data_IF_577513677320
#
_entry.id   IF_577513677320
#
_cell.length_a   1.000
_cell.length_b   1.000
_cell.length_c   1.000
_cell.angle_alpha   90.00
_cell.angle_beta   90.00
_cell.angle_gamma   90.00
#
_symmetry.space_group_name_H-M   'P 1'
#
loop_
_entity.id
_entity.type
_entity.pdbx_description
1 polymer ?
#
# COMPACT_ATOMS: atom_id res chain seq x y z
N UNK A 1 25.20 -19.57 4.58
CA UNK A 1 24.68 -18.60 5.33
C UNK A 1 24.43 -19.53 6.54
N UNK A 2 24.77 -18.21 7.39
CA UNK A 2 25.09 -18.09 8.75
C UNK A 2 23.54 -17.38 9.56
N UNK A 3 23.08 -18.07 9.82
CA UNK A 3 21.45 -16.80 10.47
C UNK A 3 21.93 -16.92 11.88
N UNK A 4 22.97 -17.48 12.70
CA UNK A 4 23.00 -17.87 14.43
C UNK A 4 22.39 -16.54 14.93
N UNK A 5 23.25 -15.85 14.51
CA UNK A 5 22.97 -13.89 14.76
C UNK A 5 21.45 -13.43 15.18
N UNK A 6 20.45 -13.80 14.02
CA UNK A 6 19.33 -13.34 13.82
C UNK A 6 18.65 -13.89 14.74
N UNK A 7 18.57 -15.53 14.76
CA UNK A 7 18.27 -16.60 15.54
C UNK A 7 18.02 -16.30 17.05
N UNK A 8 19.44 -15.63 17.43
CA UNK A 8 19.65 -15.80 18.86
C UNK A 8 19.58 -14.33 19.73
N UNK A 9 19.23 -13.67 19.08
CA UNK A 9 19.71 -11.72 18.93
C UNK A 9 18.31 -10.97 18.47
N UNK A 10 17.18 -11.36 17.40
CA UNK A 10 16.10 -11.01 17.31
C UNK A 10 14.86 -11.11 17.58
N UNK A 11 14.05 -10.18 17.63
CA UNK A 11 13.00 -10.47 18.07
C UNK A 11 12.20 -11.26 17.26
N UNK A 12 11.37 -12.24 18.22
CA UNK A 12 10.13 -13.58 17.75
C UNK A 12 9.29 -12.90 16.87
N UNK A 13 9.16 -11.16 17.05
CA UNK A 13 7.77 -10.65 16.11
C UNK A 13 8.49 -10.60 14.49
N UNK A 14 9.10 -11.09 14.10
CA UNK A 14 9.65 -11.09 12.65
C UNK A 14 9.17 -12.35 11.85
N UNK A 15 8.72 -11.36 10.84
CA UNK A 15 7.96 -12.06 9.87
C UNK A 15 8.11 -12.36 8.45
N UNK A 16 8.72 -11.82 7.40
CA UNK A 16 9.68 -11.92 6.55
C UNK A 16 10.86 -12.45 6.52
N UNK A 17 11.11 -12.43 7.29
CA UNK A 17 12.77 -13.59 7.64
C UNK A 17 11.76 -14.97 7.56
N UNK A 18 11.17 -15.47 8.10
CA UNK A 18 10.65 -16.87 8.06
C UNK A 18 9.77 -17.62 6.48
N UNK A 19 9.56 -16.68 6.04
CA UNK A 19 8.70 -16.40 4.84
C UNK A 19 9.97 -16.64 3.93
N UNK A 20 11.45 -15.77 4.04
CA UNK A 20 12.36 -15.79 2.91
C UNK A 20 13.46 -16.38 3.98
N UNK A 21 14.10 -17.42 4.61
CA UNK A 21 15.24 -17.73 5.41
C UNK A 21 16.70 -17.59 4.63
N UNK A 22 16.85 -16.46 3.99
CA UNK A 22 18.34 -16.36 3.68
C UNK A 22 18.70 -14.85 3.48
N UNK A 23 19.91 -15.34 3.78
CA UNK A 23 20.37 -13.82 3.95
C UNK A 23 20.73 -12.72 2.81
N UNK A 24 20.33 -11.61 2.41
CA UNK A 24 20.39 -10.86 1.50
C UNK A 24 21.53 -10.07 1.49
N UNK A 25 22.20 -9.41 0.40
CA UNK A 25 23.48 -8.55 0.21
C UNK A 25 23.27 -7.48 -0.89
N UNK A 26 23.18 -8.06 -2.18
CA UNK A 26 22.88 -6.70 -3.13
C UNK A 26 21.35 -7.23 -3.85
N UNK A 27 20.69 -6.22 -4.48
CA UNK A 27 19.96 -5.44 -5.36
C UNK A 27 20.21 -4.72 -5.93
N UNK A 28 19.37 -4.71 -6.89
CA UNK A 28 19.58 -3.82 -8.54
C UNK A 28 17.90 -4.05 -8.86
N UNK A 29 17.22 -3.16 -9.52
CA UNK A 29 15.91 -2.99 -10.04
C UNK A 29 15.46 -3.87 -9.69
N UNK A 30 14.53 -4.83 -10.25
CA UNK A 30 13.43 -6.17 -9.47
C UNK A 30 14.33 -7.21 -9.02
N UNK A 31 15.41 -7.17 -8.89
CA UNK A 31 16.67 -8.85 -8.68
C UNK A 31 17.09 -7.92 -7.15
N UNK A 32 16.97 -8.88 -5.97
CA UNK A 32 17.64 -9.21 -5.19
C UNK A 32 18.89 -10.44 -5.07
N UNK A 33 19.85 -10.29 -4.66
CA UNK A 33 21.07 -11.75 -4.13
C UNK A 33 21.18 -11.40 -3.15
N UNK A 34 21.01 -13.24 -2.95
CA UNK A 34 21.89 -13.44 -0.96
C UNK A 34 23.59 -13.29 -1.32
N UNK A 35 23.81 -14.04 -0.09
CA UNK A 35 25.23 -14.08 0.07
C UNK A 35 25.82 -14.47 -0.83
N UNK A 36 25.79 -15.84 -1.40
CA UNK A 36 26.39 -16.69 -1.76
C UNK A 36 26.31 -16.52 -3.68
N UNK A 37 25.39 -15.42 -3.94
CA UNK A 37 25.17 -14.31 -5.59
C UNK A 37 24.25 -15.10 -6.18
N UNK A 38 23.18 -16.10 -5.52
CA UNK A 38 21.83 -16.19 -6.02
C UNK A 38 20.81 -15.12 -6.46
N UNK A 39 20.35 -15.24 -7.14
CA UNK A 39 19.37 -14.26 -7.73
C UNK A 39 17.95 -14.38 -7.26
N UNK A 40 17.36 -13.61 -6.75
CA UNK A 40 15.13 -13.69 -6.95
C UNK A 40 14.93 -12.44 -7.52
N UNK A 41 13.75 -12.71 -7.87
CA UNK A 41 12.63 -11.66 -8.83
C UNK A 41 11.97 -11.43 -7.83
N UNK A 42 11.78 -10.19 -6.99
CA UNK A 42 11.22 -9.42 -6.23
C UNK A 42 10.02 -8.64 -6.40
N UNK A 43 8.90 -9.35 -6.03
CA UNK A 43 7.24 -9.34 -6.70
C UNK A 43 6.92 -8.52 -5.14
N UNK A 44 8.00 -8.40 -4.50
CA UNK A 44 7.40 -8.00 -3.21
C UNK A 44 7.79 -6.21 -2.92
N UNK A 45 9.27 -6.01 -3.43
CA UNK A 45 9.35 -4.45 -3.48
C UNK A 45 8.99 -3.79 -2.50
N UNK A 46 9.64 -4.71 -1.75
CA UNK A 46 9.37 -4.11 0.41
C UNK A 46 7.75 -3.33 1.10
N UNK A 47 6.73 -4.37 0.27
CA UNK A 47 5.44 -4.12 0.59
C UNK A 47 4.91 -3.00 -0.32
N UNK A 48 5.67 -2.70 -1.54
CA UNK A 48 5.70 -1.25 -3.07
C UNK A 48 6.37 -0.19 -2.09
N UNK A 49 7.21 -0.13 -0.88
CA UNK A 49 8.12 0.95 -0.99
C UNK A 49 9.19 1.14 -2.26
N UNK A 50 9.04 0.12 -3.27
CA UNK A 50 10.03 0.10 -3.94
C UNK A 50 9.74 0.17 -5.57
N UNK A 51 8.55 1.07 -5.27
CA UNK A 51 7.92 1.09 -6.68
C UNK A 51 9.19 1.64 -7.99
N UNK A 52 10.22 1.98 -7.66
CA UNK A 52 10.96 2.66 -9.00
C UNK A 52 12.04 1.58 -8.65
N UNK A 53 12.30 -0.18 -8.25
CA UNK A 53 12.88 -0.60 -7.85
C UNK A 53 14.26 -0.65 -6.68
N UNK A 54 15.45 -1.64 -6.85
CA UNK A 54 16.13 -1.31 -5.91
C UNK A 54 17.07 -0.12 -6.79
N UNK A 55 18.10 0.36 -5.68
CA UNK A 55 19.03 0.99 -5.86
C UNK A 55 19.06 1.39 -7.47
N UNK A 56 17.68 2.47 -7.54
CA UNK A 56 17.63 2.93 -9.22
C UNK A 56 18.71 3.91 -9.27
N UNK A 57 19.26 3.53 -10.52
CA UNK A 57 20.64 4.51 -11.17
C UNK A 57 19.85 6.08 -11.03
N UNK A 58 19.44 6.31 -11.22
CA UNK A 58 18.95 7.84 -11.38
C UNK A 58 18.75 8.55 -10.20
N UNK A 59 17.98 7.78 -9.32
CA UNK A 59 18.10 8.40 -7.98
C UNK A 59 18.95 8.20 -7.11
N UNK A 60 19.69 7.31 -6.91
CA UNK A 60 21.32 6.75 -6.67
C UNK A 60 22.02 8.44 -6.70
N UNK A 61 22.72 8.51 -7.98
CA UNK A 61 23.14 8.87 -8.49
C UNK A 61 23.34 10.72 -7.47
N UNK A 62 21.46 10.71 -8.07
CA UNK A 62 21.28 12.22 -6.67
C UNK A 62 21.49 12.15 -5.42
N UNK A 63 21.30 10.94 -4.57
CA UNK A 63 21.85 10.52 -3.46
C UNK A 63 23.27 10.87 -3.38
N UNK A 64 23.78 10.25 -4.05
CA UNK A 64 25.51 10.34 -3.62
C UNK A 64 25.78 11.74 -3.78
N UNK A 65 25.67 12.65 -4.98
CA UNK A 65 25.62 13.53 -5.11
C UNK A 65 25.51 15.05 -3.86
N UNK A 66 24.54 14.52 -3.11
CA UNK A 66 23.66 15.29 -1.96
C UNK A 66 25.32 14.98 -0.74
N UNK A 67 25.38 13.53 -0.59
CA UNK A 67 26.37 13.44 0.18
C UNK A 67 27.78 13.66 -0.06
N UNK A 68 28.27 13.13 -1.01
CA UNK A 68 29.18 13.75 -1.12
C UNK A 68 29.52 15.29 -1.14
N UNK A 69 28.66 16.41 -1.40
CA UNK A 69 28.99 17.34 -1.35
C UNK A 69 28.83 17.88 0.35
N UNK A 70 28.55 16.72 1.34
CA UNK A 70 28.09 17.48 2.58
C UNK A 70 26.86 17.86 3.47
N UNK A 71 25.76 17.34 2.06
CA UNK A 71 24.80 17.85 2.63
C UNK A 71 24.22 17.99 4.00
N UNK A 72 23.23 18.75 4.20
CA UNK A 72 22.44 18.51 5.57
C UNK A 72 21.28 17.70 5.91
N UNK A 73 21.59 16.33 6.65
CA UNK A 73 21.16 15.31 6.51
C UNK A 73 19.82 14.84 7.20
N UNK A 74 19.88 15.42 8.40
CA UNK A 74 19.16 15.62 9.22
C UNK A 74 18.68 17.27 9.90
N UNK A 75 17.46 17.78 9.61
CA UNK A 75 17.54 19.18 9.70
C UNK A 75 15.88 19.39 10.76
N UNK A 76 15.58 18.19 11.57
CA UNK A 76 13.91 18.65 12.15
C UNK A 76 13.10 19.45 11.44
N UNK A 77 12.81 20.94 11.67
CA UNK A 77 12.15 21.70 10.92
C UNK A 77 12.34 22.82 9.97
N UNK A 78 14.03 22.35 10.16
CA UNK A 78 15.01 23.82 10.01
C UNK A 78 14.30 23.61 8.13
N UNK A 79 14.41 24.81 7.61
CA UNK A 79 14.31 25.22 6.09
C UNK A 79 15.76 24.55 5.24
N UNK A 80 15.58 23.73 4.47
CA UNK A 80 16.78 23.32 3.74
C UNK A 80 16.78 23.54 2.36
N UNK A 81 17.21 23.34 1.21
CA UNK A 81 17.48 23.29 -0.20
C UNK A 81 16.89 22.20 -0.83
N UNK A 82 17.08 20.80 -0.42
CA UNK A 82 16.64 19.66 -0.39
C UNK A 82 15.11 19.51 -0.01
N UNK A 83 14.79 20.15 0.92
CA UNK A 83 13.48 19.99 1.43
C UNK A 83 12.39 21.19 0.18
N UNK A 84 13.13 22.33 -0.26
CA UNK A 84 12.37 23.19 -0.85
C UNK A 84 12.62 22.56 -1.72
N UNK A 85 13.44 21.79 -2.67
CA UNK A 85 13.42 21.28 -3.84
C UNK A 85 12.52 19.90 -4.08
N UNK A 86 12.16 19.71 -3.44
CA UNK A 86 11.09 18.32 -2.64
C UNK A 86 9.78 19.03 -3.02
N UNK A 87 9.42 20.16 -2.34
CA UNK A 87 7.92 20.96 -2.42
C UNK A 87 8.02 21.40 -3.65
N UNK A 88 8.77 22.10 -4.30
CA UNK A 88 9.21 22.69 -5.55
C UNK A 88 8.36 21.70 -6.76
N UNK A 89 9.27 20.33 -6.60
CA UNK A 89 8.71 19.43 -7.27
C UNK A 89 7.55 19.00 -7.40
N UNK A 90 7.15 18.47 -6.24
CA UNK A 90 5.65 18.15 -5.89
C UNK A 90 4.88 18.97 -6.62
N UNK A 91 5.22 20.12 -5.70
CA UNK A 91 4.06 21.20 -6.40
C UNK A 91 4.34 21.13 -7.87
N UNK A 92 4.69 21.26 -8.50
CA UNK A 92 4.92 21.50 -10.05
C UNK A 92 4.38 20.58 -10.75
N UNK A 93 4.87 19.63 -10.34
CA UNK A 93 4.85 17.64 -11.13
C UNK A 93 3.62 16.83 -10.72
N UNK A 94 3.09 17.43 -9.23
CA UNK A 94 1.95 16.71 -8.41
C UNK A 94 0.56 17.82 -8.85
N UNK A 95 0.96 18.24 -8.06
CA UNK A 95 -0.18 19.14 -7.16
C UNK A 95 -0.84 19.73 -8.36
N UNK A 96 -0.03 20.66 -9.42
CA UNK A 96 -0.44 21.96 -10.27
C UNK A 96 -1.08 21.47 -11.26
N UNK A 97 -0.69 19.98 -12.19
CA UNK A 97 -1.07 19.68 -13.27
C UNK A 97 -2.57 18.82 -12.90
N UNK A 98 -2.87 18.69 -12.24
CA UNK A 98 -4.15 18.58 -10.72
C UNK A 98 -5.24 18.98 -10.44
N UNK A 99 -4.58 20.62 -10.82
CA UNK A 99 -5.46 21.83 -10.02
C UNK A 99 -5.63 21.29 -8.53
N UNK A 100 -4.75 20.82 -7.75
CA UNK A 100 -4.72 20.39 -6.29
C UNK A 100 -4.12 21.58 -5.44
N UNK A 101 -4.74 22.23 -4.79
CA UNK A 101 -4.51 22.73 -3.84
C UNK A 101 -3.92 22.15 -1.78
N UNK A 102 -2.88 21.83 -1.81
CA UNK A 102 -2.87 20.99 -0.43
C UNK A 102 -1.43 21.52 0.05
N UNK A 103 -1.76 21.22 1.37
CA UNK A 103 -0.66 22.10 2.12
C UNK A 103 0.20 21.08 2.53
N UNK A 104 1.89 20.74 2.81
CA UNK A 104 2.56 19.99 2.92
C UNK A 104 2.80 19.37 4.26
N UNK A 105 2.51 18.34 5.15
CA UNK A 105 2.81 18.34 6.58
C UNK A 105 3.69 17.37 6.82
N UNK A 106 5.21 17.82 6.87
CA UNK A 106 6.06 16.27 7.47
C UNK A 106 6.08 16.01 9.07
N UNK A 107 5.65 14.43 9.24
CA UNK A 107 5.76 13.59 10.08
C UNK A 107 6.76 13.07 10.50
N UNK A 108 6.80 12.72 11.97
CA UNK A 108 7.67 11.54 11.53
C UNK A 108 7.80 10.41 10.23
N UNK A 109 8.97 9.76 9.60
CA UNK A 109 8.99 9.03 8.71
C UNK A 109 8.46 7.71 8.66
N UNK A 110 7.05 7.77 8.85
CA UNK A 110 6.64 6.25 8.70
C UNK A 110 4.90 6.55 8.51
N UNK A 111 4.36 5.81 7.71
CA UNK A 111 2.66 5.54 6.97
C UNK A 111 2.07 6.02 8.27
N UNK A 112 2.18 5.13 9.60
CA UNK A 112 1.84 5.21 11.24
C UNK A 112 1.18 6.82 11.45
N UNK A 113 2.31 7.07 11.29
CA UNK A 113 2.75 8.95 12.13
C UNK A 113 2.06 9.64 11.09
N UNK A 114 1.83 9.65 9.66
CA UNK A 114 1.07 10.29 8.44
C UNK A 114 0.00 9.87 9.04
N UNK A 115 -0.93 8.74 9.61
CA UNK A 115 -2.43 8.08 9.91
C UNK A 115 -2.63 9.15 11.00
N UNK A 116 -1.98 9.30 12.02
CA UNK A 116 -1.99 9.50 13.08
C UNK A 116 -1.97 11.41 13.16
N UNK A 117 -1.50 11.84 12.24
CA UNK A 117 -1.39 13.47 12.35
C UNK A 117 -2.88 13.61 11.41
N UNK A 118 -2.98 12.97 10.38
CA UNK A 118 -4.66 13.30 9.95
C UNK A 118 -5.22 13.02 10.77
N UNK A 119 -5.72 11.76 11.52
CA UNK A 119 -6.56 11.16 12.93
C UNK A 119 -6.52 12.88 13.83
N UNK A 120 -5.87 13.48 13.94
CA UNK A 120 -5.47 14.15 15.19
C UNK A 120 -6.19 15.51 14.06
N UNK A 121 -5.82 15.56 13.06
CA UNK A 121 -6.23 17.16 12.74
C UNK A 121 -7.18 17.08 12.21
N UNK A 122 -7.78 16.19 12.06
CA UNK A 122 -9.45 16.06 11.33
C UNK A 122 -10.14 15.97 12.96
N UNK A 123 -10.34 15.50 13.70
CA UNK A 123 -10.77 15.44 15.08
C UNK A 123 -10.62 17.06 15.45
N UNK A 124 -9.55 17.61 15.76
CA UNK A 124 -9.23 19.47 16.01
C UNK A 124 -10.12 19.75 15.44
N UNK A 125 -10.37 20.08 14.43
CA UNK A 125 -11.54 20.77 13.18
C UNK A 125 -12.82 20.52 13.73
N UNK A 126 -12.87 18.97 13.29
CA UNK A 126 -14.32 19.12 13.65
C UNK A 126 -15.22 18.83 14.90
N UNK A 127 -14.25 18.99 15.96
CA UNK A 127 -14.59 18.59 17.47
C UNK A 127 -14.97 17.37 17.89
N UNK A 128 -14.76 16.27 17.05
CA UNK A 128 -15.23 14.85 17.44
C UNK A 128 -14.51 14.04 17.36
N UNK A 129 -14.60 13.09 18.10
CA UNK A 129 -13.75 12.02 18.42
C UNK A 129 -13.69 10.81 17.34
N UNK A 130 -15.21 10.19 17.01
CA UNK A 130 -15.44 9.53 16.11
C UNK A 130 -14.48 9.45 14.59
N UNK A 131 -14.11 8.61 14.20
CA UNK A 131 -13.59 8.19 12.61
C UNK A 131 -14.18 6.77 12.29
N UNK A 132 -14.66 7.21 10.98
CA UNK A 132 -15.15 5.77 10.33
C UNK A 132 -14.29 5.32 9.46
N UNK A 133 -13.76 3.71 9.87
CA UNK A 133 -12.60 3.37 8.96
C UNK A 133 -13.39 2.19 8.11
N UNK A 134 -13.04 1.29 7.44
CA UNK A 134 -13.45 -0.03 6.85
C UNK A 134 -13.45 -1.24 7.06
N UNK A 135 -13.79 -2.43 7.61
CA UNK A 135 -13.60 -3.22 7.10
C UNK A 135 -12.22 -3.55 6.33
N UNK A 136 -11.30 -4.66 6.90
CA UNK A 136 -9.97 -5.35 6.56
C UNK A 136 -9.28 -4.17 6.13
N UNK A 137 -9.08 -2.95 6.23
CA UNK A 137 -8.66 -1.62 6.41
C UNK A 137 -7.43 -1.87 7.30
N UNK A 138 -6.15 -1.05 6.69
CA UNK A 138 -4.65 -1.00 7.18
C UNK A 138 -4.20 0.30 7.55
N UNK A 139 -4.16 0.74 8.49
CA UNK A 139 -3.94 2.33 8.46
C UNK A 139 -2.50 2.02 9.37
N UNK A 140 -1.89 0.99 10.36
CA UNK A 140 -0.48 1.17 11.23
C UNK A 140 -1.52 0.43 12.53
N UNK A 141 -0.61 0.24 12.79
CA UNK A 141 0.43 -0.15 14.02
C UNK A 141 0.79 0.41 16.01
N UNK A 142 0.77 1.48 15.68
CA UNK A 142 0.60 2.48 17.18
C UNK A 142 -0.83 2.65 17.29
N UNK A 143 -0.99 2.57 18.64
CA UNK A 143 -2.56 2.91 19.14
C UNK A 143 -3.17 3.41 18.31
N UNK A 144 -3.30 4.89 18.23
CA UNK A 144 -3.84 5.16 17.63
C UNK A 144 -4.61 4.94 15.73
N UNK A 145 -3.33 4.92 15.05
CA UNK A 145 -4.01 3.91 13.84
C UNK A 145 -4.34 2.66 13.99
N UNK A 146 -3.42 1.60 14.71
CA UNK A 146 -3.75 0.71 15.34
C UNK A 146 -5.36 0.27 15.45
N UNK A 147 -6.38 1.56 16.28
CA UNK A 147 -7.83 1.70 16.35
C UNK A 147 -8.85 1.81 15.02
N UNK A 148 -8.21 1.95 13.97
CA UNK A 148 -8.69 2.25 12.51
C UNK A 148 -7.90 1.15 11.36
N UNK A 149 -7.08 0.38 12.24
CA UNK A 149 -6.56 -0.95 11.54
C UNK A 149 -7.94 -2.37 12.09
N UNK A 150 -8.29 -2.59 10.57
CA UNK A 150 -9.19 -4.11 10.91
C UNK A 150 -8.80 -5.51 11.84
N UNK A 151 -7.60 -5.86 10.95
CA UNK A 151 -7.15 -7.15 11.66
C UNK A 151 -7.02 -7.29 13.13
N UNK A 152 -7.31 -8.76 13.41
CA UNK A 152 -7.55 -8.91 14.78
C UNK A 152 -6.28 -9.69 15.58
N UNK A 153 -4.88 -9.92 15.01
CA UNK A 153 -3.57 -9.84 15.01
C UNK A 153 -2.97 -9.17 15.68
N UNK A 154 -2.90 -8.31 14.70
CA UNK A 154 -2.18 -6.73 15.24
C UNK A 154 -3.12 -5.96 16.41
N UNK A 155 -4.74 -6.13 16.51
CA UNK A 155 -5.52 -5.38 17.23
C UNK A 155 -5.07 -6.12 19.22
N UNK A 156 -4.86 -7.43 19.21
CA UNK A 156 -4.74 -8.28 19.72
C UNK A 156 -3.83 -8.13 21.17
N UNK A 157 -2.63 -7.79 20.30
CA UNK A 157 -1.41 -7.31 21.47
C UNK A 157 -1.43 -5.83 21.73
N UNK A 158 -2.32 -4.69 21.36
CA UNK A 158 -2.63 -3.74 21.78
C UNK A 158 -2.35 -3.27 23.45
N UNK A 159 -2.81 -4.69 23.88
CA UNK A 159 -3.47 -4.66 25.53
C UNK A 159 -4.05 -3.65 26.16
N UNK A 160 -4.94 -2.63 25.51
CA UNK A 160 -5.83 -1.62 25.58
C UNK A 160 -6.81 -1.42 24.78
N UNK A 161 -8.53 -1.18 25.47
CA UNK A 161 -9.29 -0.86 24.46
C UNK A 161 -9.09 0.14 23.34
N UNK A 162 -9.25 0.22 22.12
CA UNK A 162 -9.58 1.18 21.27
C UNK A 162 -10.58 1.72 21.17
N UNK A 163 -10.89 3.07 21.19
CA UNK A 163 -12.03 3.87 21.25
C UNK A 163 -11.51 4.64 19.71
N UNK A 164 -12.94 5.49 19.73
CA UNK A 164 -12.62 6.99 19.03
C UNK A 164 -13.43 6.34 17.50
N UNK A 165 -13.04 5.11 17.23
CA UNK A 165 -13.44 4.63 15.31
C UNK A 165 -14.94 3.58 15.96
N UNK A 166 -15.72 3.51 14.59
CA UNK A 166 -16.49 2.94 14.13
C UNK A 166 -16.29 2.13 12.98
N UNK A 167 -16.27 1.04 12.80
CA UNK A 167 -15.99 -0.23 11.65
C UNK A 167 -17.20 0.09 10.60
N UNK A 168 -16.92 0.34 9.39
CA UNK A 168 -18.06 0.08 8.55
C UNK A 168 -17.47 -1.37 7.63
N UNK A 169 -18.69 -1.66 6.92
CA UNK A 169 -18.09 -2.57 5.40
C UNK A 169 -18.02 -1.78 4.73
N UNK A 170 -16.48 -2.24 3.84
CA UNK A 170 -16.34 -1.33 2.37
C UNK A 170 -16.92 -1.89 1.22
N UNK A 171 -16.37 -1.62 0.17
CA UNK A 171 -17.52 -1.39 -1.10
C UNK A 171 -17.13 -3.46 -1.26
N UNK A 172 -18.20 -3.72 -1.92
CA UNK A 172 -18.54 -5.44 -1.92
C UNK A 172 -18.88 -6.19 -0.74
N UNK A 173 -18.27 -5.71 0.33
CA UNK A 173 -18.30 -6.61 1.68
C UNK A 173 -19.22 -7.53 2.07
N UNK A 174 -20.48 -6.80 1.91
CA UNK A 174 -21.76 -7.25 2.11
C UNK A 174 -22.70 -7.99 0.45
N UNK A 175 -21.06 -8.20 0.01
CA UNK A 175 -21.83 -8.49 -1.65
C UNK A 175 -21.76 -7.37 -2.45
N UNK A 176 -22.47 -7.83 -4.16
CA UNK A 176 -22.39 -6.52 -4.82
C UNK A 176 -23.74 -5.76 -5.00
N UNK A 177 -24.49 -6.50 -4.35
CA UNK A 177 -26.14 -6.37 -4.24
C UNK A 177 -26.03 -5.20 -3.24
N UNK A 178 -25.32 -4.71 -2.48
CA UNK A 178 -25.37 -3.43 -1.34
C UNK A 178 -24.40 -2.67 -1.40
N UNK A 179 -24.68 -1.33 -1.61
CA UNK A 179 -23.83 -0.26 -1.58
C UNK A 179 -23.98 0.02 -0.07
N UNK A 180 -22.95 -0.28 0.24
CA UNK A 180 -22.58 0.12 1.61
C UNK A 180 -22.09 1.62 1.94
N UNK A 181 -22.54 2.59 1.40
CA UNK A 181 -22.48 3.80 1.33
C UNK A 181 -24.06 4.36 1.88
N UNK A 182 -24.75 3.46 1.34
CA UNK A 182 -26.58 3.79 1.72
C UNK A 182 -26.67 3.24 3.08
N UNK A 183 -25.72 2.51 3.79
CA UNK A 183 -25.61 1.84 5.04
C UNK A 183 -25.35 2.83 5.91
N UNK A 184 -24.21 3.54 5.58
CA UNK A 184 -23.15 4.90 5.97
C UNK A 184 -24.09 5.70 6.58
N UNK A 185 -24.50 6.36 4.96
CA UNK A 185 -25.62 7.19 5.21
C UNK A 185 -26.69 7.43 5.94
N UNK A 186 -27.07 5.97 6.09
CA UNK A 186 -28.97 5.53 6.75
C UNK A 186 -28.19 6.05 7.92
N UNK A 187 -27.07 5.07 8.98
CA UNK A 187 -27.14 4.82 10.42
C UNK A 187 -26.54 6.75 10.84
N UNK A 188 -26.06 7.35 9.74
CA UNK A 188 -25.50 8.93 10.11
C UNK A 188 -26.44 9.74 10.29
N UNK A 189 -27.60 8.97 9.56
CA UNK A 189 -28.63 9.98 9.54
C UNK A 189 -29.81 9.62 10.66
N UNK A 190 -29.70 8.84 11.06
CA UNK A 190 -30.54 7.94 12.63
C UNK A 190 -29.95 8.51 13.83
N UNK A 191 -30.72 9.27 14.69
CA UNK A 191 -30.16 9.71 15.65
C UNK A 191 -30.08 8.65 16.96
N UNK A 192 -31.04 7.94 16.47
CA UNK A 192 -30.96 6.24 17.77
C UNK A 192 -30.11 4.61 17.18
N UNK A 193 -29.58 4.93 16.03
CA UNK A 193 -28.51 4.26 15.47
C UNK A 193 -27.26 3.63 16.53
N UNK A 194 -26.60 4.39 17.37
CA UNK A 194 -25.41 4.25 18.05
C UNK A 194 -24.09 4.56 17.38
N UNK A 195 -24.53 5.09 16.03
CA UNK A 195 -22.61 5.78 15.57
C UNK A 195 -22.93 6.86 16.06
N UNK A 196 -21.71 7.74 16.78
CA UNK A 196 -21.56 8.93 17.33
C UNK A 196 -20.56 9.67 15.73
N UNK A 197 -21.65 10.74 15.43
CA UNK A 197 -21.47 11.76 14.61
C UNK A 197 -19.70 11.77 14.77
N UNK A 198 -18.94 11.12 13.43
CA UNK A 198 -17.65 11.65 12.90
C UNK A 198 -17.06 12.60 12.57
N UNK A 199 -15.77 12.86 13.28
CA UNK A 199 -14.59 13.95 12.49
C UNK A 199 -14.47 13.33 10.87
N UNK A 200 -14.53 12.24 10.61
CA UNK A 200 -13.86 12.05 9.52
C UNK A 200 -14.16 10.71 8.61
N UNK A 201 -13.65 10.09 7.65
CA UNK A 201 -13.76 8.56 7.58
C UNK A 201 -12.21 8.29 6.55
N UNK A 202 -11.61 7.54 7.22
CA UNK A 202 -10.62 7.01 6.58
C UNK A 202 -10.59 5.67 5.61
N UNK A 203 -10.02 5.92 4.47
CA UNK A 203 -10.36 4.69 3.21
C UNK A 203 -8.94 4.39 2.33
N UNK A 204 -8.83 3.22 1.59
CA UNK A 204 -7.65 2.83 1.27
C UNK A 204 -8.85 2.59 -0.20
N UNK A 205 -8.10 3.50 -1.60
CA UNK A 205 -8.97 3.10 -2.56
C UNK A 205 -8.83 1.53 -3.44
N UNK A 206 -7.68 0.87 -2.86
CA UNK A 206 -7.36 -0.47 -3.14
C UNK A 206 -6.49 -0.55 -1.61
N UNK A 207 -7.51 -1.58 -0.96
CA UNK A 207 -6.52 -2.05 0.27
C UNK A 207 -5.79 -3.12 -0.23
N UNK A 208 -4.67 -2.75 0.61
CA UNK A 208 -3.28 -3.65 0.66
C UNK A 208 -3.20 -5.01 1.24
N UNK A 209 -2.74 -4.99 2.40
CA UNK A 209 -2.98 -6.01 3.92
C UNK A 209 -4.46 -6.33 3.55
N UNK A 210 -5.11 -5.61 3.69
CA UNK A 210 -7.04 -6.32 3.49
C UNK A 210 -7.07 -7.25 2.23
N UNK A 211 -6.37 -7.83 1.51
CA UNK A 211 -6.58 -8.40 0.40
C UNK A 211 -6.69 -8.17 -1.20
N UNK A 212 -6.00 -7.18 -1.62
CA UNK A 212 -6.23 -6.09 -2.75
C UNK A 212 -7.49 -5.73 -3.33
N UNK A 213 -8.51 -5.75 -2.03
CA UNK A 213 -9.74 -5.07 -2.58
C UNK A 213 -9.83 -4.03 -3.11
N UNK A 214 -10.21 -3.91 -4.03
CA UNK A 214 -10.37 -2.41 -4.65
C UNK A 214 -12.08 -2.26 -4.92
N UNK A 215 -11.98 -0.85 -4.31
CA UNK A 215 -13.61 -0.22 -4.24
C UNK A 215 -13.37 0.57 -5.77
N UNK A 216 -14.76 0.18 -6.23
CA UNK A 216 -15.51 0.90 -7.36
C UNK A 216 -15.32 2.01 -7.06
N UNK A 217 -15.18 2.98 -8.47
CA UNK A 217 -14.90 3.96 -8.70
C UNK A 217 -16.58 5.13 -8.37
N UNK A 218 -17.30 4.31 -8.53
CA UNK A 218 -18.81 4.46 -7.93
C UNK A 218 -18.65 4.71 -6.83
N UNK A 219 -18.60 3.81 -6.01
CA UNK A 219 -18.73 3.81 -4.44
C UNK A 219 -17.82 5.03 -3.59
N UNK A 220 -16.67 4.79 -4.33
CA UNK A 220 -15.76 6.17 -3.74
C UNK A 220 -16.14 7.55 -4.07
N UNK A 221 -17.08 7.54 -5.08
CA UNK A 221 -17.81 9.00 -5.15
C UNK A 221 -19.12 8.90 -4.46
N UNK A 222 -19.67 8.12 -4.20
CA UNK A 222 -20.56 7.90 -3.08
C UNK A 222 -20.30 8.18 -1.72
N UNK A 223 -19.37 7.62 -1.41
CA UNK A 223 -18.25 7.84 0.25
C UNK A 223 -17.87 9.35 0.44
N UNK A 224 -17.72 10.04 -1.14
CA UNK A 224 -17.42 11.36 -0.43
C UNK A 224 -18.55 11.96 -0.70
N UNK A 225 -19.86 11.61 -1.15
CA UNK A 225 -20.68 12.25 -1.15
C UNK A 225 -21.35 11.84 0.17
N UNK A 226 -21.80 11.04 0.95
CA UNK A 226 -21.75 10.91 2.22
C UNK A 226 -20.64 11.96 3.06
N UNK A 227 -19.32 12.06 2.94
CA UNK A 227 -19.15 12.91 3.97
C UNK A 227 -19.53 14.31 3.93
N UNK A 228 -19.48 14.80 2.74
CA UNK A 228 -19.95 16.00 2.13
C UNK A 228 -21.56 16.34 3.15
N UNK A 229 -22.38 15.48 2.72
CA UNK A 229 -23.97 15.66 3.11
C UNK A 229 -23.75 15.56 4.89
N UNK A 230 -23.23 14.83 5.65
CA UNK A 230 -22.82 14.76 6.71
C UNK A 230 -21.43 15.51 7.68
N UNK A 231 -21.21 16.46 7.14
CA UNK A 231 -20.16 17.15 7.41
C UNK A 231 -18.91 16.65 8.14
N UNK A 232 -18.19 15.58 7.42
CA UNK A 232 -17.26 15.03 7.18
C UNK A 232 -15.54 14.85 6.79
N UNK A 233 -14.50 14.79 7.06
CA UNK A 233 -13.60 14.84 6.23
C UNK A 233 -13.43 13.20 5.62
N UNK A 234 -13.19 13.37 4.50
CA UNK A 234 -12.81 12.46 3.74
C UNK A 234 -11.11 12.29 3.51
N UNK A 235 -10.36 11.26 4.57
CA UNK A 235 -8.69 10.85 4.30
C UNK A 235 -8.71 9.66 3.15
N UNK A 236 -8.02 10.12 2.62
CA UNK A 236 -7.71 8.70 1.56
C UNK A 236 -6.36 8.77 1.98
N UNK A 237 -6.03 6.99 2.52
CA UNK A 237 -4.80 6.87 2.88
C UNK A 237 -4.22 6.23 1.62
N UNK A 238 -3.10 6.54 0.77
CA UNK A 238 -2.43 6.58 -0.39
C UNK A 238 -1.24 5.96 0.13
N UNK A 239 -1.04 5.45 1.14
CA UNK A 239 0.15 5.01 1.44
C UNK A 239 1.15 3.90 1.02
N UNK A 240 -0.12 2.77 0.58
CA UNK A 240 0.31 1.55 -0.27
C UNK A 240 0.10 1.88 -1.78
N UNK A 241 -1.44 2.59 -2.28
CA UNK A 241 -1.68 2.41 -3.36
C UNK A 241 -1.21 3.37 -4.61
N UNK A 242 -0.73 4.13 -3.57
CA UNK A 242 -0.13 5.55 -3.95
C UNK A 242 1.15 5.41 -4.88
N UNK A 243 1.59 6.85 -5.59
CA UNK A 243 2.98 6.97 -5.84
C UNK A 243 2.87 5.89 -7.32
N UNK A 244 1.91 5.71 -8.24
CA UNK A 244 1.72 5.10 -9.26
C UNK A 244 1.36 3.65 -9.07
N UNK A 245 1.41 3.24 -8.07
CA UNK A 245 0.54 1.81 -8.13
C UNK A 245 -0.45 1.35 -8.61
N UNK A 246 -1.49 1.72 -8.75
CA UNK A 246 -2.95 1.77 -9.42
C UNK A 246 -2.94 2.26 -10.62
N UNK A 247 -2.07 2.50 -11.65
CA UNK A 247 -1.70 3.58 -12.64
C UNK A 247 -1.12 4.92 -12.96
N UNK A 248 -1.72 5.34 -12.01
CA UNK A 248 -1.74 6.91 -11.75
C UNK A 248 -1.17 7.20 -10.31
N UNK A 249 -0.79 8.57 -10.13
CA UNK A 249 0.25 9.14 -8.98
C UNK A 249 -0.75 9.30 -8.02
N UNK A 250 -1.38 9.38 -7.72
CA UNK A 250 -2.89 9.11 -7.00
C UNK A 250 -3.22 8.10 -7.49
N UNK A 251 -3.96 7.35 -6.61
CA UNK A 251 -5.18 6.00 -6.82
C UNK A 251 -6.56 6.62 -7.41
N UNK A 252 -6.38 8.22 -7.04
CA UNK A 252 -8.00 8.41 -7.28
C UNK A 252 -7.81 9.66 -8.43
N UNK A 253 -6.74 9.91 -9.01
CA UNK A 253 -6.60 10.91 -10.05
C UNK A 253 -7.76 10.79 -11.02
N UNK A 254 -8.14 9.52 -11.77
CA UNK A 254 -8.96 9.35 -12.94
C UNK A 254 -10.23 9.51 -12.12
N UNK A 255 -11.02 9.24 -10.67
CA UNK A 255 -12.12 9.04 -10.31
C UNK A 255 -13.21 10.08 -9.84
N UNK A 256 -12.25 11.44 -10.23
CA UNK A 256 -12.75 12.61 -9.79
C UNK A 256 -13.59 13.26 -8.21
N UNK A 257 -13.15 12.49 -7.01
CA UNK A 257 -13.60 12.80 -5.61
C UNK A 257 -12.16 14.00 -5.78
N UNK A 258 -11.95 14.59 -4.18
CA UNK A 258 -11.37 16.27 -4.00
C UNK A 258 -11.16 15.48 -2.22
N UNK A 259 -10.21 14.51 -2.17
CA UNK A 259 -9.99 14.28 -0.53
C UNK A 259 -9.64 15.41 0.34
N UNK A 260 -9.67 15.04 1.56
CA UNK A 260 -9.78 16.58 2.46
C UNK A 260 -8.46 16.42 3.04
N UNK A 261 -7.78 14.87 2.98
CA UNK A 261 -6.48 14.73 3.76
C UNK A 261 -5.86 13.85 3.13
N UNK A 262 -4.28 13.48 2.28
CA UNK A 262 -4.27 12.13 2.13
C UNK A 262 -2.97 11.85 3.13
N UNK A 263 -3.01 10.43 2.87
CA UNK A 263 -1.39 10.21 3.88
C UNK A 263 -0.50 9.44 2.47
N UNK A 264 1.04 10.10 2.46
CA UNK A 264 1.82 9.44 1.66
C UNK A 264 2.86 8.90 2.42
N UNK A 265 3.83 7.77 1.98
CA UNK A 265 4.51 6.83 2.59
C UNK A 265 5.24 5.86 1.86
N UNK A 266 5.54 4.86 1.93
CA UNK A 266 6.42 3.80 1.42
C UNK A 266 7.07 4.41 0.12
N UNK A 267 6.63 4.43 -1.22
CA UNK A 267 7.58 4.58 -2.26
C UNK A 267 7.39 6.30 -2.53
N UNK A 268 7.25 7.08 -1.49
CA UNK A 268 6.70 8.40 -1.88
C UNK A 268 8.83 8.95 -1.76
N UNK A 269 9.57 8.01 -0.87
CA UNK A 269 11.17 8.67 -0.91
C UNK A 269 11.96 8.44 -2.42
N UNK A 270 10.88 7.09 -2.94
CA UNK A 270 11.72 6.68 -4.20
C UNK A 270 12.71 5.58 -4.45
N UNK A 271 13.40 5.22 -2.69
CA UNK A 271 14.80 4.80 -2.95
C UNK A 271 14.84 3.92 -1.47
N UNK A 272 13.78 3.71 -0.98
CA UNK A 272 13.70 2.94 0.40
C UNK A 272 14.07 3.65 1.77
N UNK A 273 14.19 4.91 1.00
CA UNK A 273 14.57 6.00 2.70
C UNK A 273 13.08 6.22 3.27
N UNK A 274 13.18 5.68 4.64
CA UNK A 274 12.07 6.25 5.48
C UNK A 274 11.37 7.75 5.23
N UNK A 275 10.30 7.62 4.62
CA UNK A 275 9.23 8.93 4.57
C UNK A 275 8.06 9.11 4.70
N UNK A 276 7.21 10.36 5.05
CA UNK A 276 6.39 10.08 5.32
C UNK A 276 5.66 11.64 5.21
N UNK A 277 4.40 11.88 4.37
CA UNK A 277 4.04 13.19 4.65
C UNK A 277 2.61 13.00 4.65
N UNK A 278 1.72 14.44 5.17
CA UNK A 278 -0.08 14.45 4.95
C UNK A 278 -0.02 16.03 4.01
N UNK A 279 -1.08 15.25 3.01
CA UNK A 279 -1.74 16.53 1.86
C UNK A 279 -2.68 17.28 2.82
N UNK A 280 -3.22 18.10 3.56
CA UNK A 280 -4.07 19.00 3.97
C UNK A 280 -4.72 20.12 2.80
N UNK A 281 -6.05 20.17 2.75
CA UNK A 281 -6.50 21.30 2.34
C UNK A 281 -5.66 22.52 3.17
N UNK A 282 -6.13 23.44 2.73
CA UNK A 282 -5.14 25.00 3.35
C UNK A 282 -6.34 25.17 4.16
N UNK A 283 -7.49 25.26 4.28
CA UNK A 283 -8.60 25.84 4.93
C UNK A 283 -8.48 24.81 6.83
N UNK A 284 -8.01 23.67 6.62
CA UNK A 284 -7.54 22.35 7.35
C UNK A 284 -6.12 22.48 8.34
N UNK A 285 -5.14 23.52 7.61
CA UNK A 285 -4.00 23.82 8.21
C UNK A 285 -4.27 24.52 9.69
N UNK A 286 -5.00 24.42 10.41
CA UNK A 286 -5.39 24.91 11.99
C UNK A 286 -3.99 24.68 13.48
N UNK A 287 -3.18 23.90 12.70
CA UNK A 287 -2.17 23.40 13.72
C UNK A 287 -1.74 24.40 13.92
N UNK A 288 -1.44 24.63 16.10
CA UNK A 288 -0.41 25.64 16.50
C UNK A 288 0.73 24.98 16.16
N UNK A 289 2.07 25.67 16.37
CA UNK A 289 3.58 25.36 16.67
C UNK A 289 3.36 24.18 17.43
N UNK A 290 3.71 23.01 17.23
CA UNK A 290 4.46 22.19 18.19
C UNK A 290 3.32 20.91 18.53
N UNK A 291 1.97 21.49 17.82
CA UNK A 291 1.16 20.49 18.44
C UNK A 291 1.12 18.47 17.61
N UNK A 292 2.08 18.74 16.55
CA UNK A 292 2.58 17.52 16.28
C UNK A 292 3.89 17.46 15.68
N UNK A 293 4.69 16.42 16.63
CA UNK A 293 6.10 16.43 16.15
C UNK A 293 6.89 15.15 16.01
N UNK A 294 8.06 15.26 15.15
CA UNK A 294 8.60 13.59 14.69
C UNK A 294 10.00 13.93 14.80
N UNK A 295 11.10 13.98 15.29
CA UNK A 295 12.68 14.15 15.19
C UNK A 295 12.79 14.05 13.80
N UNK A 296 13.10 12.69 13.07
CA UNK A 296 13.34 12.92 11.65
C UNK A 296 12.60 13.53 10.49
N UNK A 297 11.36 14.34 11.14
CA UNK A 297 10.49 14.97 10.10
C UNK A 297 11.42 15.59 8.65
N UNK A 298 12.76 15.81 8.99
CA UNK A 298 13.25 16.70 7.72
C UNK A 298 14.31 15.70 7.27
N UNK A 299 13.97 14.48 6.74
CA UNK A 299 15.26 13.71 6.53
C UNK A 299 15.26 14.06 5.01
N UNK A 300 16.18 14.33 4.67
CA UNK A 300 16.75 15.61 3.57
C UNK A 300 17.42 14.47 2.46
N UNK A 301 17.59 13.12 2.70
CA UNK A 301 18.07 12.56 2.06
C UNK A 301 16.92 11.90 1.14
N UNK A 302 15.80 11.74 1.65
CA UNK A 302 14.49 11.35 1.24
C UNK A 302 14.06 12.63 0.44
N UNK A 303 14.08 13.90 0.74
CA UNK A 303 13.42 14.83 0.22
C UNK A 303 14.28 14.40 -1.72
N UNK A 304 15.47 14.54 -1.67
CA UNK A 304 16.49 14.46 -2.99
C UNK A 304 16.18 13.53 -3.56
N UNK A 305 16.08 12.13 -2.71
CA UNK A 305 15.77 11.38 -3.90
C UNK A 305 14.15 10.94 -4.76
N UNK A 306 13.48 11.82 -3.24
CA UNK A 306 11.34 11.69 -3.78
C UNK A 306 11.80 12.86 -4.88
N UNK A 307 12.45 14.07 -4.92
CA UNK A 307 12.38 15.32 -5.78
C UNK A 307 13.15 14.33 -7.14
N UNK A 308 13.81 13.46 -7.32
CA UNK A 308 14.44 13.13 -8.29
C UNK A 308 13.78 12.01 -9.45
N UNK A 309 12.79 11.40 -8.36
CA UNK A 309 12.05 10.51 -8.73
C UNK A 309 10.88 10.88 -9.47
N UNK A 310 9.89 12.51 -8.57
CA UNK A 310 8.88 13.04 -9.47
C UNK A 310 9.13 13.62 -10.65
N UNK A 311 10.48 14.32 -10.88
CA UNK A 311 11.39 14.82 -11.88
C UNK A 311 11.48 14.08 -12.88
N UNK A 312 11.83 12.69 -12.45
CA UNK A 312 12.26 11.96 -13.96
C UNK A 312 11.04 11.22 -14.71
N UNK A 313 9.73 10.46 -13.31
CA UNK A 313 9.03 9.76 -13.54
C UNK A 313 7.60 10.12 -14.01
N UNK A 314 7.27 11.66 -13.50
CA UNK A 314 5.87 12.20 -12.89
C UNK A 314 5.71 13.14 -14.29
N UNK A 315 6.62 14.03 -14.92
CA UNK A 315 6.38 14.88 -15.57
C UNK A 315 5.66 15.25 -17.04
N UNK A 316 5.50 13.86 -17.21
CA UNK A 316 5.04 13.81 -18.40
C UNK A 316 3.65 12.02 -18.07
N UNK A 317 2.84 11.66 -18.99
CA UNK A 317 2.11 10.17 -18.74
C UNK A 317 2.60 8.94 -18.79
N UNK A 318 3.94 9.23 -19.72
CA UNK A 318 4.74 7.99 -20.36
C UNK A 318 4.83 7.08 -19.28
N UNK A 319 5.09 7.00 -18.29
CA UNK A 319 5.32 6.31 -16.86
C UNK A 319 4.42 5.55 -16.83
N UNK A 320 3.19 6.55 -16.66
CA UNK A 320 1.53 6.02 -15.86
C UNK A 320 0.85 5.15 -17.02
N UNK A 321 1.62 5.42 -18.29
CA UNK A 321 0.52 4.28 -19.46
C UNK A 321 1.92 3.15 -19.33
N UNK A 322 3.15 3.40 -19.32
CA UNK A 322 4.08 1.54 -19.37
C UNK A 322 3.69 1.55 -18.31
N UNK A 323 2.49 1.89 -16.45
CA UNK A 323 2.74 0.77 -15.74
C UNK A 323 0.91 0.28 -15.99
N UNK A 324 0.05 0.84 -16.95
CA UNK A 324 -0.88 0.87 -16.82
C UNK A 324 -1.01 -0.69 -18.08
N UNK A 325 0.19 -0.50 -18.90
CA UNK A 325 0.79 -1.51 -19.77
C UNK A 325 0.96 -2.56 -19.29
N UNK A 326 1.49 -2.64 -18.09
CA UNK A 326 2.24 -4.04 -17.31
C UNK A 326 1.15 -4.39 -16.33
N UNK A 327 0.35 -3.63 -15.97
CA UNK A 327 -1.27 -3.52 -15.18
C UNK A 327 -1.51 -5.11 -16.27
N UNK A 328 -2.31 -4.77 -17.79
CA UNK A 328 -2.68 -5.46 -18.64
C UNK A 328 -2.43 -6.89 -18.60
N UNK A 329 -0.89 -7.29 -18.41
CA UNK A 329 -0.31 -7.99 -18.83
C UNK A 329 -0.08 -9.20 -17.43
N UNK A 330 -0.47 -8.69 -16.00
CA UNK A 330 -0.59 -9.08 -14.83
C UNK A 330 -2.04 -9.61 -15.04
N UNK A 331 -2.81 -8.82 -15.44
CA UNK A 331 -4.25 -9.18 -15.81
C UNK A 331 -4.49 -10.43 -15.97
N UNK A 332 -4.01 -10.65 -17.70
CA UNK A 332 -3.97 -11.66 -18.33
C UNK A 332 -3.39 -12.93 -17.86
N UNK A 333 -2.06 -12.61 -17.14
CA UNK A 333 -1.68 -14.37 -16.44
C UNK A 333 -2.67 -15.04 -15.43
N UNK A 334 -3.03 -13.50 -14.55
CA UNK A 334 -3.79 -13.79 -13.69
C UNK A 334 -5.60 -14.83 -13.67
N UNK A 335 -6.02 -13.87 -14.93
CA UNK A 335 -7.32 -14.92 -15.30
C UNK A 335 -6.53 -16.19 -16.32
N UNK A 336 -5.73 -16.11 -17.01
CA UNK A 336 -5.28 -17.13 -17.27
C UNK A 336 -5.11 -18.47 -16.41
N UNK A 337 -4.37 -18.20 -15.33
CA UNK A 337 -4.22 -18.94 -14.37
C UNK A 337 -6.02 -19.45 -13.48
N UNK A 338 -6.67 -18.38 -13.32
CA UNK A 338 -7.87 -18.22 -12.67
C UNK A 338 -8.47 -19.09 -13.53
N UNK A 339 -8.96 -19.16 -14.60
CA UNK A 339 -9.83 -19.53 -16.13
C UNK A 339 -8.89 -21.06 -15.73
N UNK A 340 -8.21 -21.84 -15.58
CA UNK A 340 -7.81 -23.20 -15.63
C UNK A 340 -7.90 -23.85 -14.71
N UNK A 341 -8.91 -23.31 -13.66
CA UNK A 341 -9.50 -24.51 -12.49
C UNK A 341 -10.93 -24.18 -11.95
N UNK A 342 -11.58 -24.03 -11.32
CA UNK A 342 -12.96 -23.87 -11.00
C UNK A 342 -12.89 -22.70 -10.44
N UNK A 343 -14.15 -21.73 -10.38
CA UNK A 343 -14.11 -20.52 -9.82
C UNK A 343 -13.83 -20.46 -8.46
N UNK A 344 -14.47 -21.38 -7.98
CA UNK A 344 -13.99 -21.48 -6.37
C UNK A 344 -12.39 -21.71 -5.67
N UNK A 345 -11.53 -21.67 -6.59
CA UNK A 345 -10.48 -22.07 -6.34
C UNK A 345 -9.48 -20.76 -6.30
N UNK A 346 -9.55 -20.00 -7.52
CA UNK A 346 -8.92 -18.38 -7.70
C UNK A 346 -9.83 -17.56 -8.70
N UNK A 347 -9.36 -16.41 -7.97
CA UNK A 347 -10.10 -15.01 -8.73
C UNK A 347 -8.92 -13.78 -8.77
N UNK A 348 -9.38 -12.64 -8.99
CA UNK A 348 -8.72 -11.72 -9.72
C UNK A 348 -8.98 -10.63 -8.55
N UNK A 349 -8.30 -9.74 -7.90
CA UNK A 349 -8.61 -8.50 -7.04
C UNK A 349 -7.59 -7.24 -7.53
N UNK A 350 -7.97 -6.42 -7.33
CA UNK A 350 -6.99 -5.13 -7.36
C UNK A 350 -7.07 -4.49 -9.04
N UNK A 351 -6.07 -3.15 -8.82
CA UNK A 351 -6.19 -1.99 -9.92
C UNK A 351 -4.84 -2.01 -10.59
N UNK A 352 -4.30 -1.59 -11.53
CA UNK A 352 -3.10 -1.33 -11.96
C UNK A 352 -2.12 -2.19 -11.65
N UNK A 353 -0.80 -2.11 -10.84
CA UNK A 353 0.27 -2.89 -10.90
C UNK A 353 -0.17 -2.89 -9.27
N UNK A 354 -1.23 -3.60 -8.65
CA UNK A 354 -1.62 -3.19 -7.25
C UNK A 354 -2.77 -4.81 -7.57
N UNK A 355 -2.04 -6.08 -8.04
CA UNK A 355 -3.18 -7.06 -8.24
C UNK A 355 -2.92 -8.15 -6.87
N UNK A 356 -3.77 -8.87 -6.97
CA UNK A 356 -3.50 -10.23 -6.38
C UNK A 356 -4.25 -11.26 -7.22
N UNK A 357 -3.86 -12.54 -6.82
CA UNK A 357 -4.40 -14.28 -7.33
C UNK A 357 -5.20 -13.99 -5.79
N UNK A 358 -6.64 -14.33 -6.00
CA UNK A 358 -7.38 -14.61 -4.78
C UNK A 358 -7.24 -16.00 -4.47
N UNK A 359 -6.54 -17.42 -3.61
CA UNK A 359 -6.47 -18.27 -3.33
C UNK A 359 -8.09 -18.41 -2.76
N UNK A 360 -8.53 -20.12 -2.71
CA UNK A 360 -9.63 -20.50 -2.03
C UNK A 360 -8.98 -20.12 -0.27
N UNK A 361 -8.04 -20.51 0.08
CA UNK A 361 -7.71 -20.13 1.41
C UNK A 361 -6.24 -19.69 1.69
N UNK A 362 -5.51 -19.40 3.02
CA UNK A 362 -4.57 -18.84 3.00
C UNK A 362 -3.16 -20.38 2.71
N UNK A 363 -3.96 -21.38 3.05
CA UNK A 363 -2.86 -22.56 3.39
C UNK A 363 -2.24 -22.34 2.01
N UNK A 364 -3.41 -22.66 0.58
CA UNK A 364 -2.97 -23.19 -0.91
C UNK A 364 -2.31 -21.71 -0.75
N UNK A 365 -2.43 -20.41 -0.86
CA UNK A 365 -1.66 -19.26 -0.56
C UNK A 365 -0.13 -19.47 -0.34
N UNK A 366 -0.10 -20.00 0.92
CA UNK A 366 1.31 -19.89 1.12
C UNK A 366 1.89 -21.05 1.24
N UNK A 367 1.04 -22.25 0.57
CA UNK A 367 2.10 -23.11 -0.28
C UNK A 367 2.75 -23.00 -1.68
N UNK A 368 1.97 -22.41 -2.08
CA UNK A 368 2.05 -21.61 -3.89
C UNK A 368 3.46 -20.67 -3.51
N UNK A 369 3.32 -19.63 -2.47
CA UNK A 369 4.31 -18.77 -2.16
C UNK A 369 5.46 -19.25 -1.93
N UNK A 370 5.46 -20.24 -1.21
CA UNK A 370 6.61 -21.37 -0.76
C UNK A 370 7.36 -22.05 -2.00
N UNK A 371 6.26 -22.26 -3.16
CA UNK A 371 6.97 -22.54 -4.51
C UNK A 371 7.36 -21.77 -5.28
N UNK A 372 6.82 -20.40 -5.06
CA UNK A 372 7.55 -19.35 -6.23
C UNK A 372 8.57 -18.91 -5.27
N UNK A 373 9.12 -18.92 -4.05
CA UNK A 373 10.41 -18.89 -3.43
C UNK A 373 11.39 -19.93 -4.00
N UNK A 374 11.14 -21.47 -3.69
CA UNK A 374 12.34 -22.58 -4.27
C UNK A 374 12.68 -22.32 -5.69
N UNK A 375 11.49 -21.44 -6.10
CA UNK A 375 11.79 -21.06 -8.08
C UNK A 375 12.37 -19.83 -7.72
N UNK A 376 13.28 -18.94 -6.62
CA UNK A 376 13.84 -17.36 -6.86
C UNK A 376 12.64 -16.61 -6.93
N UNK A 377 11.48 -16.57 -6.64
CA UNK A 377 10.42 -15.64 -6.55
C UNK A 377 10.11 -15.49 -5.07
N UNK A 378 10.72 -13.47 -4.92
CA UNK A 378 9.97 -13.28 -3.53
C UNK A 378 8.56 -12.65 -3.64
N UNK A 379 7.38 -13.26 -3.27
CA UNK A 379 6.78 -13.09 -3.58
C UNK A 379 5.58 -13.42 -2.28
N UNK A 380 4.53 -12.18 -1.28
CA UNK A 380 3.95 -12.38 -0.11
C UNK A 380 2.83 -12.73 -0.59
N UNK A 381 1.82 -13.05 0.71
CA UNK A 381 0.46 -13.53 0.91
C UNK A 381 0.01 -11.64 1.33
N UNK A 382 -1.36 -11.77 1.92
CA UNK A 382 -2.43 -10.99 2.21
C UNK A 382 -3.76 -11.58 2.32
N UNK A 383 -4.49 -10.05 3.09
CA UNK A 383 -5.93 -11.15 2.85
C UNK A 383 -5.89 -11.46 4.72
N UNK A 384 -7.80 -11.19 4.79
CA UNK A 384 -7.63 -11.35 6.11
C UNK A 384 -7.15 -13.12 6.63
N UNK A 385 -7.42 -13.88 6.03
CA UNK A 385 -6.53 -14.97 6.36
C UNK A 385 -5.49 -15.51 5.35
N UNK A 386 -4.67 -14.69 5.00
CA UNK A 386 -3.64 -14.83 4.07
C UNK A 386 -3.96 -15.32 2.53
N UNK A 387 -4.71 -15.40 2.20
CA UNK A 387 -5.42 -16.08 0.86
C UNK A 387 -4.98 -15.16 -0.30
N UNK A 388 -4.50 -14.35 -0.49
CA UNK A 388 -4.25 -13.43 -1.52
C UNK A 388 -2.74 -13.38 -1.90
N UNK A 389 -2.28 -13.98 -3.29
CA UNK A 389 -0.62 -13.90 -3.20
C UNK A 389 -0.83 -12.46 -4.36
N UNK A 390 -0.02 -11.60 -3.30
CA UNK A 390 -0.14 -10.08 -3.78
C UNK A 390 1.32 -9.84 -5.03
N UNK A 391 1.07 -9.07 -6.05
CA UNK A 391 1.94 -8.58 -6.83
C UNK A 391 2.13 -7.25 -6.62
N UNK A 392 3.55 -6.71 -6.05
CA UNK A 392 3.79 -5.45 -5.50
C UNK A 392 4.95 -5.33 -6.10
N UNK A 393 5.43 -5.97 -7.49
CA UNK A 393 6.88 -5.39 -7.80
C UNK A 393 7.22 -4.12 -8.25
N UNK A 394 8.49 -3.56 -8.42
CA UNK A 394 8.63 -2.60 -9.04
C UNK A 394 7.78 -2.16 -10.37
N UNK A 395 7.12 -1.02 -10.37
CA UNK A 395 6.83 -0.45 -11.81
C UNK A 395 7.63 -0.35 -12.80
N UNK A 396 8.97 0.08 -12.59
CA UNK A 396 9.78 -0.41 -13.47
C UNK A 396 10.11 -1.54 -13.55
N UNK A 397 9.77 -2.41 -13.16
CA UNK A 397 10.49 -4.16 -13.58
C UNK A 397 10.49 -3.99 -15.15
N UNK A 398 11.45 -5.17 -15.53
CA UNK A 398 11.71 -4.87 -17.44
C UNK A 398 10.49 -6.11 -17.98
N UNK A 399 9.89 -6.09 -18.84
CA UNK A 399 8.75 -6.82 -19.30
C UNK A 399 9.39 -8.30 -19.42
N UNK A 400 10.55 -8.98 -19.16
CA UNK A 400 10.87 -9.97 -20.04
C UNK A 400 10.84 -10.36 -18.08
N UNK A 401 11.20 -9.69 -17.17
CA UNK A 401 11.49 -10.11 -16.00
C UNK A 401 9.99 -10.20 -15.46
N UNK A 402 9.31 -9.83 -15.52
CA UNK A 402 7.89 -9.51 -15.19
C UNK A 402 7.23 -10.96 -15.28
N UNK A 403 7.00 -11.05 -16.86
CA UNK A 403 6.66 -12.11 -17.63
C UNK A 403 7.59 -13.78 -17.16
N UNK A 404 8.85 -13.44 -16.40
CA UNK A 404 9.34 -14.60 -16.16
C UNK A 404 8.67 -14.81 -14.91
N UNK A 405 8.22 -13.65 -13.96
CA UNK A 405 8.07 -14.37 -12.34
C UNK A 405 6.23 -14.69 -12.69
N UNK A 406 5.74 -13.76 -13.40
CA UNK A 406 4.50 -14.65 -14.09
C UNK A 406 4.39 -15.75 -14.33
N UNK A 407 5.22 -16.36 -15.63
CA UNK A 407 5.53 -17.68 -15.40
C UNK A 407 5.69 -18.92 -14.41
N UNK A 408 6.84 -18.39 -13.46
CA UNK A 408 7.10 -18.79 -12.21
C UNK A 408 6.08 -19.15 -10.81
N UNK A 409 4.96 -17.79 -11.36
CA UNK A 409 3.62 -18.36 -10.24
C UNK A 409 2.90 -19.28 -10.91
N UNK A 410 2.48 -19.13 -12.04
CA UNK A 410 2.00 -20.04 -12.69
C UNK A 410 2.15 -21.50 -12.77
N UNK A 411 3.32 -21.94 -13.06
CA UNK A 411 3.83 -23.18 -12.70
C UNK A 411 4.27 -23.42 -11.42
N UNK A 412 4.05 -22.63 -9.60
CA UNK A 412 3.95 -22.97 -8.63
C UNK A 412 2.30 -23.64 -8.38
N UNK A 413 1.82 -22.48 -8.99
CA UNK A 413 0.23 -22.85 -9.04
C UNK A 413 -0.15 -24.25 -9.47
N UNK A 414 0.56 -24.98 -10.47
CA UNK A 414 0.35 -25.58 -10.78
C UNK A 414 0.79 -27.58 -10.61
N UNK A 415 2.32 -26.70 -9.50
CA UNK A 415 2.60 -28.25 -8.96
C UNK A 415 1.93 -27.89 -7.63
N UNK A 416 1.39 -27.23 -7.04
CA UNK A 416 0.72 -27.32 -5.71
C UNK A 416 -0.51 -28.06 -5.65
N UNK A 417 -1.24 -27.41 -7.24
CA UNK A 417 -2.42 -27.96 -7.51
C UNK A 417 -2.69 -29.70 -7.85
N UNK A 418 -1.94 -29.62 -8.40
CA UNK A 418 -1.15 -30.76 -8.96
C UNK A 418 -1.47 -32.06 -7.83
N UNK A 419 -0.37 -31.47 -6.69
CA UNK A 419 -0.11 -32.28 -5.82
C UNK A 419 -1.41 -32.52 -4.51
N UNK A 420 -2.26 -31.60 -4.63
CA UNK A 420 -3.75 -31.35 -3.67
C UNK A 420 -4.47 -32.52 -4.68
N UNK A 421 -4.76 -32.45 -5.95
CA UNK A 421 -5.40 -33.41 -6.86
C UNK A 421 -4.96 -34.91 -6.17
N UNK A 422 -3.77 -35.12 -5.91
CA UNK A 422 -3.29 -36.44 -6.00
C UNK A 422 -3.72 -36.95 -4.56
N UNK A 423 -3.22 -35.90 -3.66
CA UNK A 423 -4.09 -36.05 -1.94
C UNK A 423 -5.55 -36.09 -2.21
N UNK A 424 -6.41 -35.95 -3.03
CA UNK A 424 -7.96 -36.05 -3.16
C UNK A 424 -7.94 -34.42 -2.04
N UNK A 425 -7.71 -33.65 -2.35
CA UNK A 425 -8.41 -32.58 -1.48
C UNK A 425 -8.62 -31.57 -2.73
N UNK A 426 -8.41 -31.37 -3.79
CA UNK A 426 -8.96 -31.14 -5.20
C UNK A 426 -9.31 -31.70 -6.19
N UNK A 427 -9.51 -31.34 -7.31
CA UNK A 427 -10.62 -31.67 -8.20
C UNK A 427 -10.25 -31.58 -9.58
N UNK A 428 -10.00 -31.92 -10.72
CA UNK A 428 -9.79 -31.34 -11.84
C UNK A 428 -10.78 -31.25 -12.67
N UNK A 429 -11.06 -30.25 -13.31
CA UNK A 429 -12.16 -29.87 -14.37
C UNK A 429 -12.16 -31.00 -15.53
N UNK A 430 -11.09 -31.64 -16.11
CA UNK A 430 -10.84 -32.57 -16.83
C UNK A 430 -11.94 -33.50 -16.41
N UNK A 431 -11.99 -34.14 -15.01
CA UNK A 431 -12.50 -35.10 -14.31
C UNK A 431 -14.18 -34.99 -14.53
N UNK A 432 -14.79 -33.83 -14.90
CA UNK A 432 -16.14 -33.97 -14.97
C UNK A 432 -16.83 -34.02 -16.55
N UNK A 433 -16.24 -34.77 -17.31
CA UNK A 433 -16.79 -34.94 -18.64
C UNK A 433 -16.29 -36.67 -19.05
N UNK A 434 -16.86 -37.46 -18.04
CA UNK A 434 -17.10 -39.05 -18.29
C UNK A 434 -18.59 -39.22 -18.14
#
# INVERSE_FOLDING_TARGET
MDTDIFESHESEVMSYARSFPVVFDQAKGSYLYDETGKEYIDFLAGAGTLNYGHNNPVLKEKLLEYIQRDGIVHGLDMHTTAKREFMDAFYEVILKPRDMDYIMQFTGPTGTNAVEAALKVARNIKGRENIISFTNGFHGVSLGALATTGNSHHRGVAGVTMGGVTPMPYDGYLGDAFDTTEYLDKVLGDSSSGVDRPAAVIVETVQGEGGINAASFEWLRNLEKVCRKHDMLLILDDIQAGCGRTGTFFSFDDIGINPDIITLSKSLSGYGLPFAMVLLKPELDQWKPGEHNGTFRGHNLAFVTAAAALNHYWRDDKFAKEVQRKADIITDRFREIANSYDDHWFYLNGRGMMQGLVARDGELAGEITKACFKRQLVIETSGADDQVIKTLCPLTIAEEDLTRALDIIKESVAEVMTDRIKRGEAHSVASMAS
#
